data_IF_070580224416
#
_entry.id   IF_070580224416
#
_cell.length_a   1.000
_cell.length_b   1.000
_cell.length_c   1.000
_cell.angle_alpha   90.00
_cell.angle_beta   90.00
_cell.angle_gamma   90.00
#
_symmetry.space_group_name_H-M   'P 1'
#
loop_
_entity.id
_entity.type
_entity.pdbx_description
1 polymer ?
#
# COMPACT_ATOMS: atom_id res chain seq x y z
N UNK A 1 17.43 -0.45 -14.72
CA UNK A 1 18.04 -0.63 -16.14
C UNK A 1 17.76 0.07 -17.53
N UNK A 2 16.22 0.81 -16.79
CA UNK A 2 16.03 1.86 -18.00
C UNK A 2 17.25 2.84 -18.25
N UNK A 3 17.55 3.06 -17.47
CA UNK A 3 18.97 4.43 -17.28
C UNK A 3 20.35 3.80 -17.72
N UNK A 4 20.44 2.15 -17.58
CA UNK A 4 21.48 1.38 -18.39
C UNK A 4 21.28 1.29 -19.97
N UNK A 5 19.89 0.67 -20.45
CA UNK A 5 19.60 0.36 -21.39
C UNK A 5 19.71 1.69 -22.36
N UNK A 6 18.84 2.65 -22.32
CA UNK A 6 18.43 3.75 -22.72
C UNK A 6 18.90 4.96 -22.77
N UNK A 7 20.23 4.78 -21.70
CA UNK A 7 20.98 6.36 -21.42
C UNK A 7 22.72 6.01 -21.31
N UNK A 8 22.75 4.51 -21.58
CA UNK A 8 23.98 4.45 -21.85
C UNK A 8 24.90 4.38 -20.23
N UNK A 9 24.24 4.18 -19.23
CA UNK A 9 25.09 4.07 -17.93
C UNK A 9 25.66 2.45 -18.02
N UNK A 10 26.92 2.58 -17.07
CA UNK A 10 27.69 1.44 -17.28
C UNK A 10 27.09 0.67 -16.20
N UNK A 11 26.53 -0.66 -16.75
CA UNK A 11 25.66 -1.52 -15.32
C UNK A 11 26.28 -2.47 -14.39
N UNK A 12 28.13 -2.09 -14.99
CA UNK A 12 29.07 -2.64 -13.73
C UNK A 12 28.67 -2.12 -12.57
N UNK A 13 28.75 -0.79 -12.53
CA UNK A 13 28.89 0.48 -11.84
C UNK A 13 27.96 0.57 -11.47
N UNK A 14 26.16 0.32 -11.95
CA UNK A 14 24.92 0.64 -11.60
C UNK A 14 24.39 -0.59 -10.69
N UNK A 15 25.07 -2.11 -10.76
CA UNK A 15 24.86 -2.67 -9.60
C UNK A 15 25.68 -2.75 -8.31
N UNK A 16 26.99 -2.32 -8.54
CA UNK A 16 27.60 -2.12 -7.04
C UNK A 16 27.37 -0.93 -6.26
N UNK A 17 26.41 -0.34 -7.38
CA UNK A 17 26.29 0.93 -6.09
C UNK A 17 24.79 0.93 -5.54
N UNK A 18 24.15 0.22 -5.69
CA UNK A 18 22.51 -0.43 -5.56
C UNK A 18 23.09 -1.32 -4.79
N UNK A 19 24.49 -2.66 -4.49
CA UNK A 19 24.43 -3.25 -3.37
C UNK A 19 25.12 -2.72 -2.65
N UNK A 20 25.78 -1.14 -2.60
CA UNK A 20 26.51 -0.67 -1.36
C UNK A 20 25.38 0.24 -0.80
N UNK A 21 24.31 0.80 -1.43
CA UNK A 21 23.15 1.45 -0.93
C UNK A 21 21.63 1.36 0.05
N UNK A 22 21.79 -0.57 -0.40
CA UNK A 22 20.62 -1.20 -0.31
C UNK A 22 21.48 -1.54 1.85
N UNK A 23 20.87 -1.34 2.48
CA UNK A 23 20.91 -1.68 3.80
C UNK A 23 19.62 -2.55 3.86
N UNK A 24 20.12 -3.63 5.11
CA UNK A 24 18.92 -4.97 5.67
C UNK A 24 18.23 -4.44 6.04
N UNK A 25 18.06 -3.26 6.65
CA UNK A 25 16.77 -2.53 7.05
C UNK A 25 15.77 -2.10 6.57
N UNK A 26 16.08 -1.12 5.05
CA UNK A 26 15.25 -1.13 3.69
C UNK A 26 13.95 -2.30 3.60
N UNK A 27 14.83 -3.99 3.64
CA UNK A 27 14.26 -4.85 2.68
C UNK A 27 13.28 -5.26 4.11
N UNK A 28 13.72 -5.28 5.44
CA UNK A 28 12.33 -5.23 6.48
C UNK A 28 11.94 -4.66 6.89
N UNK A 29 11.70 -2.81 6.49
CA UNK A 29 11.18 -2.29 6.66
C UNK A 29 9.97 -2.48 5.67
N UNK A 30 10.58 -2.89 4.55
CA UNK A 30 9.12 -2.86 3.25
C UNK A 30 8.09 -4.15 3.51
N UNK A 31 9.25 -5.10 3.94
CA UNK A 31 8.14 -5.96 4.53
C UNK A 31 7.10 -5.79 5.46
N UNK A 32 7.50 -5.55 6.67
CA UNK A 32 6.79 -4.72 7.93
C UNK A 32 5.81 -4.18 7.31
N UNK A 33 5.54 -2.69 6.57
CA UNK A 33 4.96 -1.75 6.03
C UNK A 33 4.15 -2.54 4.43
N UNK A 34 4.29 -3.74 4.32
CA UNK A 34 3.44 -4.78 3.50
C UNK A 34 2.33 -5.66 4.18
N UNK A 35 2.76 -5.80 5.38
CA UNK A 35 2.15 -6.78 6.03
C UNK A 35 0.87 -6.03 6.79
N UNK A 36 1.43 -4.53 7.28
CA UNK A 36 0.36 -3.83 7.55
C UNK A 36 -0.69 -3.03 7.30
N UNK A 37 -0.24 -2.81 5.84
CA UNK A 37 -1.01 -2.42 4.37
C UNK A 37 -2.11 -3.50 4.15
N UNK A 38 -1.77 -4.88 3.97
CA UNK A 38 -2.78 -5.75 4.40
C UNK A 38 -3.66 -6.18 5.25
N UNK A 39 -3.80 -6.11 6.60
CA UNK A 39 -4.30 -6.17 7.88
C UNK A 39 -5.38 -4.89 7.59
N UNK A 40 -4.99 -3.53 7.29
CA UNK A 40 -6.07 -2.71 7.21
C UNK A 40 -6.64 -2.63 5.86
N UNK A 41 -6.24 -2.85 4.70
CA UNK A 41 -7.41 -3.02 3.94
C UNK A 41 -8.57 -3.85 3.63
N UNK A 42 -7.83 -5.45 4.41
CA UNK A 42 -8.74 -6.27 4.68
C UNK A 42 -9.55 -6.37 5.87
N UNK A 43 -9.60 -5.68 6.50
CA UNK A 43 -10.38 -4.97 7.98
C UNK A 43 -11.32 -4.14 7.18
N UNK A 44 -10.78 -3.48 6.69
CA UNK A 44 -11.92 -1.85 6.36
C UNK A 44 -12.79 -2.94 4.67
N UNK A 45 -11.81 -3.14 4.13
CA UNK A 45 -12.82 -4.05 3.30
C UNK A 45 -13.99 -4.82 3.98
N UNK A 46 -13.49 -5.93 4.21
CA UNK A 46 -14.81 -6.97 5.06
C UNK A 46 -15.21 -6.20 5.60
N UNK A 47 -14.97 -4.78 6.92
CA UNK A 47 -16.22 -4.23 7.56
C UNK A 47 -16.92 -3.49 6.81
N UNK A 48 -16.88 -3.24 5.44
CA UNK A 48 -17.79 -2.55 4.56
C UNK A 48 -18.56 -2.89 3.89
N UNK A 49 -17.91 -4.17 3.75
CA UNK A 49 -18.52 -5.33 3.00
C UNK A 49 -19.67 -5.82 4.10
N UNK A 50 -19.36 -6.48 4.64
CA UNK A 50 -20.29 -6.86 6.06
C UNK A 50 -21.11 -5.74 6.28
N UNK A 51 -21.25 -4.70 6.70
CA UNK A 51 -22.16 -3.78 7.03
C UNK A 51 -23.13 -2.65 5.96
N UNK A 52 -22.77 -3.38 4.53
CA UNK A 52 -23.48 -2.98 3.34
C UNK A 52 -25.17 -3.15 3.49
N UNK A 53 -26.05 -4.18 3.98
CA UNK A 53 -27.42 -4.36 4.35
C UNK A 53 -27.53 -3.46 5.26
N UNK A 54 -27.34 -2.82 6.22
CA UNK A 54 -27.69 -2.13 7.30
C UNK A 54 -28.01 -0.10 7.15
N UNK A 55 -27.31 -0.06 5.33
CA UNK A 55 -26.89 0.91 4.67
C UNK A 55 -28.63 1.47 4.56
N UNK A 56 -28.98 3.05 4.67
CA UNK A 56 -30.20 3.52 4.76
C UNK A 56 -30.69 4.00 3.49
N UNK A 57 -29.33 4.39 3.14
CA UNK A 57 -28.90 5.46 1.98
C UNK A 57 -30.07 4.73 0.74
N UNK A 58 -28.98 3.45 0.24
CA UNK A 58 -29.48 2.49 -1.15
C UNK A 58 -29.99 1.03 -0.78
N UNK A 59 -30.43 0.27 -1.38
CA UNK A 59 -30.84 -0.65 -1.49
C UNK A 59 -30.37 -1.93 -2.74
N UNK A 60 -30.26 -3.16 -2.39
CA UNK A 60 -29.77 -4.12 -3.95
C UNK A 60 -28.25 -3.48 -4.34
N UNK A 61 -28.31 -3.63 -5.53
CA UNK A 61 -26.82 -3.37 -6.16
C UNK A 61 -26.34 -2.07 -5.85
N UNK A 62 -27.03 -1.32 -6.04
CA UNK A 62 -26.46 0.44 -5.64
C UNK A 62 -26.28 0.25 -4.58
N UNK A 63 -26.38 -0.34 -3.05
CA UNK A 63 -25.90 -0.31 -1.93
C UNK A 63 -24.38 -0.76 -2.15
N UNK A 64 -24.16 -2.35 -2.84
CA UNK A 64 -22.86 -2.29 -2.78
C UNK A 64 -21.89 -1.67 -3.31
N UNK A 65 -22.51 -1.00 -4.60
CA UNK A 65 -21.25 -0.16 -5.54
C UNK A 65 -21.08 0.70 -4.62
N UNK A 66 -21.71 2.05 -3.20
CA UNK A 66 -21.26 2.42 -2.48
C UNK A 66 -20.56 1.95 -1.55
N UNK A 67 -20.32 1.27 -0.70
CA UNK A 67 -20.06 0.57 -0.11
C UNK A 67 -18.49 0.14 -0.56
N UNK A 68 -18.63 -0.46 -1.73
CA UNK A 68 -17.47 -0.73 -2.10
C UNK A 68 -16.12 0.53 -2.19
N UNK A 69 -17.04 1.67 -3.15
CA UNK A 69 -16.53 3.07 -3.35
C UNK A 69 -15.54 3.49 -1.86
N UNK A 70 -16.80 3.54 -1.04
CA UNK A 70 -16.56 4.25 0.35
C UNK A 70 -15.15 3.70 0.90
N UNK A 71 -15.10 2.09 0.48
CA UNK A 71 -14.34 1.31 1.45
C UNK A 71 -12.53 1.39 0.75
N UNK A 72 -13.14 1.63 -0.65
CA UNK A 72 -11.65 2.04 -1.35
C UNK A 72 -10.91 3.36 -0.58
N UNK A 73 -12.28 4.17 -0.74
CA UNK A 73 -11.25 5.63 -0.24
C UNK A 73 -10.96 5.80 1.01
N UNK A 74 -10.94 5.08 2.14
CA UNK A 74 -11.03 4.66 3.44
C UNK A 74 -9.72 4.27 3.91
N UNK A 75 -9.73 3.24 2.95
CA UNK A 75 -8.48 2.05 2.65
C UNK A 75 -7.25 2.98 2.17
N UNK A 76 -7.41 3.78 1.23
CA UNK A 76 -6.57 4.66 0.58
C UNK A 76 -6.04 5.55 1.55
N UNK A 77 -6.81 6.35 2.42
CA UNK A 77 -6.52 7.62 3.54
C UNK A 77 -5.76 6.91 4.61
N UNK A 78 -6.28 5.78 5.13
CA UNK A 78 -5.84 5.03 6.10
C UNK A 78 -4.07 4.36 5.73
N UNK A 79 -4.73 4.02 4.74
CA UNK A 79 -2.51 3.14 3.99
C UNK A 79 -1.46 4.91 4.45
N UNK A 80 -2.06 6.31 4.09
CA UNK A 80 -1.13 6.72 4.05
C UNK A 80 -0.86 7.35 5.41
N UNK A 81 -1.79 7.56 6.34
CA UNK A 81 -1.96 7.70 8.08
C UNK A 81 -0.78 6.47 8.11
N UNK A 82 -1.10 5.33 7.64
CA UNK A 82 -0.51 3.98 8.01
C UNK A 82 1.25 4.02 7.43
N UNK A 83 1.56 5.02 6.44
CA UNK A 83 2.70 5.43 5.87
C UNK A 83 3.53 6.26 7.08
N UNK A 84 3.11 6.98 7.23
CA UNK A 84 3.37 8.43 7.59
C UNK A 84 3.98 7.67 9.28
N UNK A 85 3.09 6.65 9.55
CA UNK A 85 3.39 6.09 11.31
C UNK A 85 4.50 4.97 11.23
N UNK A 86 4.27 4.68 9.85
CA UNK A 86 5.61 3.14 10.38
C UNK A 86 6.91 4.08 10.01
N UNK A 87 6.85 4.77 8.93
CA UNK A 87 8.13 5.39 8.40
C UNK A 87 8.83 6.72 9.45
N UNK A 88 8.18 6.68 10.27
CA UNK A 88 7.77 7.59 11.74
C UNK A 88 8.57 7.02 12.68
N UNK A 89 7.96 5.73 12.64
CA UNK A 89 8.73 4.67 13.96
C UNK A 89 9.64 3.93 13.23
N UNK A 90 10.25 3.39 12.47
CA UNK A 90 11.34 2.43 11.72
C UNK A 90 12.73 3.49 11.25
N UNK A 91 12.15 4.56 10.52
CA UNK A 91 13.44 5.59 9.74
C UNK A 91 13.22 6.91 10.77
#
# INVERSE_FOLDING_TARGET
>A
LTGVFLLGANAATYFSWIESSVDLVDIRGGFIKSLVFAVIVSTICCFQGYFTHMRSDSHGARSVSLSTTSAVVLSCVMILISDYVVTSFIM
#
